data_IF_766814927017
#
_entry.id   IF_766814927017
#
_cell.length_a   1.000
_cell.length_b   1.000
_cell.length_c   1.000
_cell.angle_alpha   90.00
_cell.angle_beta   90.00
_cell.angle_gamma   90.00
#
_symmetry.space_group_name_H-M   'P 1'
#
loop_
_entity.id
_entity.type
_entity.pdbx_description
1 polymer ?
#
# COMPACT_ATOMS: atom_id res chain seq x y z
N UNK A 1 -19.17 4.09 6.70
CA UNK A 1 -17.31 4.31 6.75
C UNK A 1 -16.93 4.61 5.55
N UNK A 2 -16.05 5.82 5.23
CA UNK A 2 -15.72 7.07 4.59
C UNK A 2 -14.02 6.37 3.77
N UNK A 3 -13.93 6.12 2.74
CA UNK A 3 -12.05 6.37 2.46
C UNK A 3 -11.77 7.60 1.68
N UNK A 4 -10.85 8.00 2.25
CA UNK A 4 -10.29 9.71 2.09
C UNK A 4 -8.81 9.41 1.95
N UNK A 5 -8.53 10.16 0.94
CA UNK A 5 -6.76 10.43 0.71
C UNK A 5 -6.04 10.70 2.02
N UNK A 6 -4.77 10.19 2.56
CA UNK A 6 -4.26 10.19 3.82
C UNK A 6 -3.85 11.84 3.68
N UNK A 7 -4.01 12.56 4.80
CA UNK A 7 -3.93 13.81 5.15
C UNK A 7 -3.22 13.68 6.84
N UNK A 8 -2.25 14.56 7.27
CA UNK A 8 -1.78 14.73 9.03
C UNK A 8 -3.25 14.44 9.53
N UNK A 9 -4.00 15.17 9.47
CA UNK A 9 -5.31 14.75 10.52
C UNK A 9 -6.16 13.72 10.45
N UNK A 10 -5.76 12.60 9.59
CA UNK A 10 -6.29 11.19 9.16
C UNK A 10 -6.12 10.21 8.99
N UNK A 11 -5.10 10.04 9.77
CA UNK A 11 -4.14 9.30 10.05
C UNK A 11 -4.36 8.10 11.40
N UNK A 12 -4.50 6.97 11.19
CA UNK A 12 -4.33 6.17 11.82
C UNK A 12 -3.26 6.08 13.52
N UNK A 13 -3.72 6.10 14.70
CA UNK A 13 -3.08 5.99 15.95
C UNK A 13 -1.89 5.37 15.71
N UNK A 14 -1.90 4.33 15.19
CA UNK A 14 -0.99 3.29 15.05
C UNK A 14 0.19 3.15 14.51
N UNK A 15 -0.23 4.32 13.32
CA UNK A 15 0.06 3.92 12.48
C UNK A 15 1.20 5.07 12.58
N UNK A 16 1.29 6.35 13.41
CA UNK A 16 2.28 7.52 13.63
C UNK A 16 3.09 6.77 14.50
N UNK A 17 2.97 5.49 15.34
CA UNK A 17 4.01 5.07 16.61
C UNK A 17 4.94 4.57 16.12
N UNK A 18 5.06 4.43 14.81
CA UNK A 18 6.54 3.40 13.90
C UNK A 18 7.24 4.74 12.38
N UNK A 19 8.49 5.15 12.75
CA UNK A 19 8.56 5.80 11.44
C UNK A 19 9.54 4.74 10.50
N UNK A 20 9.50 3.15 10.66
CA UNK A 20 10.89 2.55 10.32
C UNK A 20 10.89 2.75 8.77
N UNK A 21 9.86 2.58 8.00
CA UNK A 21 9.60 2.50 6.73
C UNK A 21 10.45 3.94 5.92
N UNK A 22 9.77 5.50 6.66
CA UNK A 22 10.10 6.51 6.57
C UNK A 22 11.66 7.24 6.82
N UNK A 23 12.00 6.87 7.80
CA UNK A 23 13.52 7.32 8.69
C UNK A 23 14.59 5.82 8.53
N UNK A 24 14.01 4.42 7.80
CA UNK A 24 15.10 3.39 7.82
C UNK A 24 15.96 3.48 8.93
N UNK A 25 15.58 3.84 10.33
CA UNK A 25 16.49 3.58 11.76
C UNK A 25 15.33 3.80 12.79
N UNK A 26 15.91 3.45 14.01
CA UNK A 26 15.08 3.92 15.13
C UNK A 26 15.34 5.13 15.26
N UNK A 27 14.23 5.86 15.75
CA UNK A 27 14.01 7.41 15.95
C UNK A 27 12.81 7.83 16.84
N UNK A 28 13.79 9.19 18.02
CA UNK A 28 13.45 9.04 18.98
C UNK A 28 12.09 9.85 18.89
N UNK A 29 11.23 10.03 17.62
CA UNK A 29 9.78 10.76 17.70
C UNK A 29 9.50 10.39 16.35
N UNK A 30 8.87 8.91 16.44
CA UNK A 30 8.29 8.45 15.57
C UNK A 30 7.03 8.95 14.61
N UNK A 31 6.32 10.41 15.09
CA UNK A 31 5.43 10.77 14.77
C UNK A 31 5.76 12.19 13.73
N UNK A 32 6.76 12.67 14.69
CA UNK A 32 7.20 13.78 13.99
C UNK A 32 7.85 13.49 12.42
N UNK A 33 8.85 12.48 12.53
CA UNK A 33 9.53 11.84 11.27
C UNK A 33 8.13 11.34 10.26
N UNK A 34 7.10 10.57 10.68
CA UNK A 34 5.92 10.34 9.86
C UNK A 34 5.54 11.73 9.33
N UNK A 35 5.06 12.73 10.03
CA UNK A 35 4.62 13.85 9.76
C UNK A 35 5.46 14.66 8.44
N UNK A 36 6.86 14.66 8.54
CA UNK A 36 7.72 14.75 8.31
C UNK A 36 7.94 14.36 6.67
N UNK A 37 8.01 13.13 6.67
CA UNK A 37 7.66 12.24 5.50
C UNK A 37 6.32 12.54 4.72
N UNK A 38 5.51 12.24 5.20
CA UNK A 38 4.02 13.04 4.73
C UNK A 38 3.80 14.05 3.71
N UNK A 39 4.04 15.11 4.27
CA UNK A 39 4.19 16.47 4.18
C UNK A 39 4.70 16.50 2.77
N UNK A 40 6.10 15.93 3.13
CA UNK A 40 7.39 16.21 1.95
C UNK A 40 7.14 15.04 0.52
N UNK A 41 6.44 13.97 1.29
CA UNK A 41 5.95 12.74 0.12
C UNK A 41 4.47 13.29 -0.83
N UNK A 42 3.61 14.19 0.13
CA UNK A 42 2.46 14.83 -0.75
C UNK A 42 2.68 15.63 -1.52
N UNK A 43 3.95 17.11 -1.76
CA UNK A 43 4.06 17.63 -2.31
C UNK A 43 5.06 16.99 -3.56
N UNK A 44 5.75 16.48 -2.71
CA UNK A 44 6.76 15.53 -4.35
C UNK A 44 6.45 14.22 -5.36
N UNK A 45 5.56 13.18 -4.61
CA UNK A 45 5.04 11.84 -5.01
C UNK A 45 3.58 12.28 -5.48
N UNK A 46 3.31 13.28 -4.42
CA UNK A 46 1.34 13.06 -4.46
C UNK A 46 0.84 12.22 -3.80
N UNK A 47 -0.71 11.89 -4.05
CA UNK A 47 -1.06 11.06 -3.49
C UNK A 47 -0.60 9.80 -2.97
N UNK A 48 -0.45 9.65 -1.58
CA UNK A 48 0.61 8.45 -0.89
C UNK A 48 -0.24 7.45 0.35
N UNK A 49 -1.06 7.78 0.23
CA UNK A 49 -2.08 6.84 1.09
C UNK A 49 -3.43 7.07 0.95
N UNK A 50 -4.08 6.43 1.63
CA UNK A 50 -5.25 6.29 2.50
C UNK A 50 -6.01 5.78 3.47
N UNK A 51 -7.06 6.50 4.30
CA UNK A 51 -7.82 6.13 5.46
C UNK A 51 -9.19 5.83 5.25
N UNK A 52 -9.42 4.76 6.27
CA UNK A 52 -10.86 4.78 6.71
C UNK A 52 -11.47 5.58 7.75
N UNK A 53 -11.94 6.38 7.30
CA UNK A 53 -12.30 7.31 8.34
C UNK A 53 -13.89 7.16 8.77
N UNK A 54 -14.00 7.00 9.78
CA UNK A 54 -15.73 7.09 10.19
C UNK A 54 -15.80 8.33 11.20
N UNK A 55 -15.81 8.53 12.80
CA UNK A 55 -15.42 9.62 13.35
C UNK A 55 -14.23 9.74 13.91
N UNK A 56 -13.51 8.74 13.55
CA UNK A 56 -11.73 8.54 13.49
C UNK A 56 -11.28 7.69 12.72
N UNK A 57 -10.05 7.87 11.99
CA UNK A 57 -9.25 7.39 11.39
C UNK A 57 -9.62 5.89 12.15
N UNK A 58 -10.02 4.64 11.27
CA UNK A 58 -10.09 3.41 11.85
C UNK A 58 -8.74 2.54 10.95
N UNK A 59 -8.39 2.95 10.06
CA UNK A 59 -7.09 2.54 9.22
C UNK A 59 -6.67 3.19 8.68
N UNK A 60 -5.13 3.37 8.08
CA UNK A 60 -4.63 3.82 7.27
C UNK A 60 -3.15 3.04 6.49
N UNK A 61 -3.59 2.62 5.06
CA UNK A 61 -2.32 2.48 4.03
C UNK A 61 -1.59 3.51 3.47
N UNK A 62 -0.48 3.29 3.22
CA UNK A 62 0.67 4.22 2.69
C UNK A 62 1.40 3.45 1.91
N UNK A 63 1.78 4.34 0.75
CA UNK A 63 2.24 3.92 -0.25
C UNK A 63 3.47 5.03 -0.45
N UNK A 64 4.57 4.30 -1.60
CA UNK A 64 5.57 5.55 -2.01
C UNK A 64 6.55 4.69 -3.10
N UNK A 65 6.92 5.44 -3.81
CA UNK A 65 8.26 4.85 -4.07
C UNK A 65 9.45 4.49 -3.34
N UNK A 66 10.16 3.00 -3.77
CA UNK A 66 10.77 2.71 -2.92
C UNK A 66 12.06 3.60 -2.31
N UNK A 67 12.49 4.27 -3.59
CA UNK A 67 13.27 5.49 -3.09
C UNK A 67 12.91 6.45 -1.63
N UNK A 68 11.92 6.49 -2.12
CA UNK A 68 10.56 7.59 -0.61
C UNK A 68 10.86 6.80 0.80
N UNK A 69 11.24 5.62 0.81
CA UNK A 69 11.13 4.82 1.95
C UNK A 69 12.45 3.74 2.31
N UNK A 70 13.17 4.74 3.19
CA UNK A 70 14.73 3.77 3.26
C UNK A 70 14.18 2.97 4.34
N UNK A 71 13.50 2.36 4.51
CA UNK A 71 13.02 1.42 5.64
C UNK A 71 12.91 0.12 4.49
N UNK A 72 12.92 0.35 3.14
CA UNK A 72 12.70 -0.74 2.48
C UNK A 72 13.96 -1.68 1.94
N UNK A 73 14.77 -0.67 2.04
CA UNK A 73 16.46 -1.13 2.15
C UNK A 73 17.12 -2.66 2.84
N UNK A 74 16.25 -2.34 4.34
CA UNK A 74 16.42 -3.26 5.44
C UNK A 74 15.85 -4.27 5.45
N UNK A 75 14.87 -4.33 3.75
CA UNK A 75 14.01 -5.93 4.32
C UNK A 75 14.45 -6.65 4.29
N UNK A 76 14.16 -8.27 4.54
CA UNK A 76 15.17 -9.41 4.11
C UNK A 76 15.13 -9.99 2.60
N UNK A 77 13.79 -10.06 2.62
CA UNK A 77 13.49 -9.95 0.86
C UNK A 77 13.75 -8.86 -0.10
N UNK A 78 13.93 -8.06 0.29
CA UNK A 78 14.42 -6.83 -0.21
C UNK A 78 15.76 -6.82 -1.41
N UNK A 79 16.00 -5.80 -1.91
CA UNK A 79 15.35 -4.77 -2.66
C UNK A 79 14.11 -4.95 -3.05
N UNK A 80 13.21 -3.79 -2.90
CA UNK A 80 12.35 -3.97 -3.78
C UNK A 80 12.49 -3.13 -4.95
N UNK A 81 11.32 -3.42 -5.83
CA UNK A 81 11.85 -3.33 -7.20
C UNK A 81 12.06 -1.75 -7.68
N UNK A 82 12.68 -1.15 -8.63
CA UNK A 82 12.14 0.45 -8.74
C UNK A 82 11.42 1.04 -9.92
N UNK A 83 10.71 0.00 -10.50
CA UNK A 83 9.81 -0.27 -11.08
C UNK A 83 8.46 0.11 -10.58
N UNK A 84 8.51 -0.52 -9.22
CA UNK A 84 7.44 -0.80 -8.66
C UNK A 84 6.98 0.66 -7.46
N UNK A 85 5.73 0.76 -7.55
CA UNK A 85 5.01 1.26 -5.92
C UNK A 85 4.95 0.80 -5.00
N UNK A 86 5.60 0.77 -3.83
CA UNK A 86 5.56 -0.11 -2.52
C UNK A 86 4.25 0.25 -1.77
N UNK A 87 3.61 -0.49 -1.16
CA UNK A 87 2.82 -0.60 0.35
C UNK A 87 3.82 -0.57 1.58
N UNK A 88 3.82 0.47 2.00
CA UNK A 88 4.92 0.67 2.95
C UNK A 88 4.07 -0.07 4.37
N UNK A 89 3.15 0.20 4.32
CA UNK A 89 2.66 0.14 5.59
C UNK A 89 0.54 -0.12 5.40
N UNK A 90 0.30 -0.94 6.10
CA UNK A 90 -1.32 -0.98 6.92
C UNK A 90 -1.50 -0.98 7.92
N UNK A 91 -2.70 -0.54 8.36
CA UNK A 91 -2.74 -0.36 9.99
C UNK A 91 -4.11 -0.49 10.19
N UNK A 92 -4.85 -1.02 11.14
CA UNK A 92 -6.38 -1.55 10.98
C UNK A 92 -6.18 -1.24 12.38
N UNK A 93 -7.85 -0.80 12.58
CA UNK A 93 -8.30 -1.52 14.19
C UNK A 93 -8.69 -2.48 14.07
N UNK A 94 -9.07 -3.20 15.42
CA UNK A 94 -8.92 -4.80 15.49
C UNK A 94 -9.00 -5.22 14.39
N UNK A 95 -8.44 -6.02 13.52
CA UNK A 95 -8.02 -6.42 12.49
C UNK A 95 -9.53 -7.00 11.71
N UNK A 96 -9.76 -5.77 10.83
CA UNK A 96 -10.44 -5.73 10.46
C UNK A 96 -9.99 -6.27 8.94
N UNK A 97 -9.90 -7.04 8.51
CA UNK A 97 -9.51 -8.01 7.43
C UNK A 97 -10.36 -7.14 5.82
N UNK A 98 -11.35 -6.88 6.05
CA UNK A 98 -12.56 -6.38 5.26
C UNK A 98 -11.83 -5.14 4.84
N UNK A 99 -11.64 -3.97 6.11
CA UNK A 99 -11.01 -3.14 5.87
C UNK A 99 -9.57 -2.74 4.87
N UNK A 100 -8.54 -4.10 5.51
CA UNK A 100 -7.55 -4.25 4.30
C UNK A 100 -7.78 -4.41 3.23
N UNK A 101 -8.27 -5.22 2.79
CA UNK A 101 -9.16 -5.16 1.53
C UNK A 101 -9.49 -4.20 0.56
N UNK A 102 -10.48 -3.33 1.29
CA UNK A 102 -10.60 -2.10 0.53
C UNK A 102 -9.74 -0.80 0.66
N UNK A 103 -9.19 -0.49 1.45
CA UNK A 103 -7.44 -0.17 1.43
C UNK A 103 -6.60 -0.68 0.44
N UNK A 104 -6.32 -1.48 0.05
CA UNK A 104 -5.70 -2.16 -0.58
C UNK A 104 -6.51 -1.62 -2.58
N UNK A 105 -7.71 -1.96 -2.45
CA UNK A 105 -8.39 -2.00 -3.92
C UNK A 105 -8.08 0.00 -4.28
N UNK A 106 -8.17 0.61 -3.10
CA UNK A 106 -8.29 2.01 -3.41
C UNK A 106 -6.67 2.29 -3.76
N UNK A 107 -6.02 1.70 -3.18
CA UNK A 107 -4.66 1.89 -3.69
C UNK A 107 -4.38 1.41 -5.34
N UNK A 108 -5.24 0.40 -5.80
CA UNK A 108 -4.56 -0.46 -6.96
C UNK A 108 -5.48 0.49 -7.65
N UNK A 109 -6.57 1.07 -7.54
CA UNK A 109 -7.23 2.03 -8.39
C UNK A 109 -6.74 3.35 -8.40
N UNK A 110 -6.15 3.59 -7.91
CA UNK A 110 -5.37 4.61 -7.47
C UNK A 110 -4.23 4.29 -8.79
N UNK A 111 -3.01 3.82 -8.30
CA UNK A 111 -2.23 3.39 -9.09
C UNK A 111 -2.22 2.95 -10.71
N UNK A 112 -3.35 2.16 -10.84
CA UNK A 112 -3.33 1.69 -12.35
C UNK A 112 -3.83 3.12 -12.93
N UNK A 113 -4.71 4.30 -12.42
CA UNK A 113 -5.29 5.49 -12.97
C UNK A 113 -3.85 6.44 -13.00
N UNK A 114 -2.41 6.16 -12.54
CA UNK A 114 -1.26 6.81 -12.71
C UNK A 114 -0.27 5.74 -13.42
N UNK A 115 -0.87 5.10 -14.43
CA UNK A 115 -0.25 4.03 -15.21
C UNK A 115 1.19 3.56 -14.92
N UNK A 116 1.19 3.69 -13.17
CA UNK A 116 2.20 2.93 -12.23
C UNK A 116 1.91 1.40 -12.66
N UNK A 117 3.22 0.99 -13.12
CA UNK A 117 3.10 -0.56 -13.86
C UNK A 117 3.17 -1.68 -12.87
N UNK A 118 3.47 -1.80 -11.87
CA UNK A 118 2.91 -2.58 -10.60
C UNK A 118 3.40 -2.08 -8.91
N UNK A 119 2.86 -3.03 -8.34
CA UNK A 119 2.81 -2.43 -6.91
C UNK A 119 3.50 -4.07 -6.43
N UNK A 120 4.29 -3.70 -5.59
CA UNK A 120 4.48 -4.37 -4.35
C UNK A 120 4.52 -4.17 -3.21
N UNK A 121 5.59 -5.37 -1.69
CA UNK A 121 4.70 -5.14 -0.65
C UNK A 121 5.23 -6.16 0.19
N UNK A 122 5.88 -5.72 1.10
CA UNK A 122 6.46 -6.70 2.21
C UNK A 122 5.37 -7.31 3.01
N UNK A 123 5.35 -8.46 3.01
CA UNK A 123 4.11 -9.55 3.31
C UNK A 123 4.82 -9.91 5.10
N UNK A 124 3.53 -10.31 5.55
CA UNK A 124 3.98 -10.72 7.20
C UNK A 124 2.97 -11.92 7.36
N UNK A 125 4.48 -13.14 7.72
CA UNK A 125 3.73 -14.53 7.64
C UNK A 125 3.48 -14.54 9.82
N UNK A 126 4.64 -14.23 9.88
CA UNK A 126 4.69 -14.09 11.54
C UNK A 126 5.71 -13.17 12.04
N UNK A 127 6.62 -13.38 13.51
CA UNK A 127 7.50 -12.71 13.97
C UNK A 127 7.46 -11.31 14.52
N UNK A 128 8.79 -10.60 14.60
CA UNK A 128 8.44 -9.51 15.37
C UNK A 128 7.97 -8.12 14.71
N UNK A 129 8.28 -7.97 13.00
CA UNK A 129 8.05 -7.29 11.93
C UNK A 129 6.29 -6.78 12.02
N UNK A 130 5.42 -7.66 12.33
CA UNK A 130 4.44 -6.77 12.69
C UNK A 130 3.83 -5.68 13.22
N UNK A 131 4.62 -4.82 13.91
CA UNK A 131 4.81 -3.63 14.54
C UNK A 131 5.08 -2.45 13.55
N UNK A 132 5.71 -2.70 12.58
CA UNK A 132 6.22 -1.52 11.52
C UNK A 132 4.76 -1.52 10.39
N UNK A 133 3.26 -2.35 10.47
CA UNK A 133 2.54 -2.17 9.43
C UNK A 133 2.52 -3.25 8.36
N UNK A 134 3.33 -4.30 8.46
CA UNK A 134 3.30 -4.97 7.32
C UNK A 134 1.86 -5.57 6.97
N UNK A 135 1.91 -6.03 5.55
CA UNK A 135 0.70 -6.25 4.98
C UNK A 135 0.32 -8.07 5.33
N UNK A 136 -0.43 -8.02 6.28
CA UNK A 136 -0.41 -9.72 6.47
C UNK A 136 -0.88 -10.66 4.80
N UNK A 137 -0.11 -11.95 4.70
CA UNK A 137 0.30 -12.46 3.89
C UNK A 137 -1.40 -12.57 2.69
N UNK A 138 -2.64 -13.26 3.54
CA UNK A 138 -3.54 -13.62 3.37
C UNK A 138 -4.42 -12.50 2.70
N UNK A 139 -3.97 -11.55 3.10
CA UNK A 139 -4.61 -10.01 2.41
C UNK A 139 -4.18 -9.85 1.39
N UNK A 140 -2.65 -9.68 1.10
CA UNK A 140 -2.05 -9.66 -0.43
C UNK A 140 -2.38 -11.04 -1.30
N UNK A 141 -2.46 -11.66 -1.02
CA UNK A 141 -3.07 -13.39 -1.67
C UNK A 141 -4.23 -13.10 -2.07
N UNK A 142 -4.98 -12.49 -1.40
CA UNK A 142 -6.52 -12.42 -1.51
C UNK A 142 -6.86 -10.98 -2.68
N UNK A 143 -5.71 -10.28 -2.11
CA UNK A 143 -6.10 -8.82 -3.58
C UNK A 143 -5.62 -9.40 -4.82
N UNK A 144 -4.63 -10.73 -4.88
CA UNK A 144 -3.99 -11.08 -6.46
C UNK A 144 -2.80 -10.73 -6.25
N UNK A 145 -2.22 -10.58 -5.51
CA UNK A 145 -0.61 -10.53 -5.49
C UNK A 145 0.16 -11.76 -5.61
N UNK A 146 1.20 -11.84 -6.08
CA UNK A 146 1.86 -12.90 -6.57
C UNK A 146 3.46 -12.97 -5.53
N UNK A 147 3.35 -14.18 -5.29
CA UNK A 147 4.97 -14.35 -4.20
C UNK A 147 6.09 -14.08 -5.65
N UNK A 148 6.79 -12.95 -5.07
CA UNK A 148 7.77 -12.45 -5.72
C UNK A 148 9.10 -13.36 -5.31
N UNK A 149 9.57 -13.28 -3.76
CA UNK A 149 10.59 -13.73 -3.44
C UNK A 149 10.37 -14.29 -2.33
N UNK A 150 10.56 -15.11 -1.71
CA UNK A 150 10.12 -16.14 -0.53
C UNK A 150 11.03 -15.87 0.57
N UNK A 151 10.33 -15.84 1.88
CA UNK A 151 11.37 -15.51 3.17
C UNK A 151 10.41 -15.96 4.08
N UNK A 152 10.93 -16.69 5.48
CA UNK A 152 9.51 -17.49 6.46
C UNK A 152 8.93 -16.47 7.00
N UNK A 153 9.43 -15.37 7.36
CA UNK A 153 8.67 -14.30 8.42
C UNK A 153 7.79 -13.39 7.07
N UNK A 154 8.94 -12.93 6.56
CA UNK A 154 8.41 -11.49 5.37
C UNK A 154 8.75 -11.54 3.77
N UNK A 155 7.90 -12.27 3.18
CA UNK A 155 8.14 -12.72 1.99
C UNK A 155 7.48 -12.06 0.95
N UNK A 156 8.44 -11.23 -0.17
CA UNK A 156 7.45 -9.96 -1.04
C UNK A 156 7.15 -10.22 -2.26
N UNK A 157 6.05 -9.97 -2.30
CA UNK A 157 5.16 -9.58 -3.17
C UNK A 157 4.81 -8.72 -4.25
N UNK A 158 4.65 -9.17 -5.60
CA UNK A 158 4.10 -8.07 -6.91
C UNK A 158 3.19 -8.50 -7.44
N UNK A 159 2.44 -7.41 -7.74
CA UNK A 159 1.25 -7.21 -9.00
C UNK A 159 1.79 -6.80 -10.36
N UNK A 160 1.14 -7.18 -11.11
CA UNK A 160 1.40 -6.38 -12.16
C UNK A 160 0.31 -5.75 -12.79
N UNK A 161 0.40 -4.05 -12.21
CA UNK A 161 -0.81 -3.87 -12.94
C UNK A 161 -1.29 -3.66 -14.51
N UNK A 162 -2.87 -3.14 -14.85
CA UNK A 162 -2.86 -2.98 -16.22
C UNK A 162 -2.26 -1.65 -17.03
N UNK A 163 -2.06 -1.64 -18.03
CA UNK A 163 -2.01 -0.28 -18.45
C UNK A 163 -3.06 0.37 -18.98
N UNK A 164 -3.07 1.83 -18.68
CA UNK A 164 -4.53 2.73 -18.42
C UNK A 164 -5.32 2.09 -20.04
N UNK A 165 -4.65 2.50 -20.85
CA UNK A 165 -5.45 2.30 -22.25
C UNK A 165 -5.76 0.78 -22.46
N UNK A 166 -5.62 -0.19 -21.52
CA UNK A 166 -6.00 -1.53 -21.55
C UNK A 166 -6.83 -1.67 -21.12
N UNK A 167 -7.68 -0.98 -19.95
CA UNK A 167 -9.09 -0.80 -19.28
C UNK A 167 -9.77 -0.22 -20.40
N UNK A 168 -10.01 0.63 -20.89
CA UNK A 168 -10.47 0.78 -22.17
C UNK A 168 -10.81 0.20 -23.00
N UNK A 169 -9.93 -0.52 -23.46
CA UNK A 169 -9.87 -1.95 -24.68
C UNK A 169 -10.59 -2.96 -24.17
N UNK A 170 -10.33 -3.47 -22.65
CA UNK A 170 -11.23 -4.32 -22.52
C UNK A 170 -12.50 -3.99 -22.31
N UNK A 171 -13.28 -2.56 -21.56
CA UNK A 171 -14.52 -1.78 -21.84
C UNK A 171 -15.43 -2.33 -23.10
N UNK A 172 -14.02 -2.42 -23.77
CA UNK A 172 -14.32 -1.50 -25.64
C UNK A 172 -15.07 -3.60 -26.36
N UNK A 173 -14.30 -4.40 -25.41
CA UNK A 173 -14.39 -5.98 -26.02
C UNK A 173 -16.01 -6.47 -25.35
N UNK A 174 -15.74 -5.70 -24.18
CA UNK A 174 -17.03 -6.17 -23.41
C UNK A 174 -18.27 -5.74 -23.87
N UNK A 175 -18.61 -4.42 -24.73
CA UNK A 175 -19.60 -3.77 -25.45
C UNK A 175 -19.71 -4.35 -26.38
N UNK A 176 -18.58 -4.71 -27.51
CA UNK A 176 -18.94 -5.60 -28.54
C UNK A 176 -19.55 -7.33 -27.97
N UNK A 177 -19.41 -7.72 -27.05
CA UNK A 177 -19.95 -8.82 -27.08
C UNK A 177 -21.01 -8.80 -26.59
N UNK A 178 -21.30 -8.23 -25.90
CA UNK A 178 -22.92 -7.19 -25.23
C UNK A 178 -24.25 -6.69 -26.82
N UNK A 179 -23.46 -6.58 -27.44
CA UNK A 179 -24.56 -5.97 -29.16
C UNK A 179 -24.41 -7.02 -29.75
N UNK A 180 -23.30 -8.12 -29.60
CA UNK A 180 -23.53 -9.23 -30.66
C UNK A 180 -24.54 -10.35 -29.76
N UNK A 181 -25.49 -10.23 -28.63
CA UNK A 181 -25.97 -10.70 -27.87
C UNK A 181 -27.86 -10.75 -28.24
N UNK A 182 -28.13 -9.75 -28.37
CA UNK A 182 -29.38 -8.84 -29.23
C UNK A 182 -30.05 -9.42 -30.26
#
# INVERSE_FOLDING_TARGET
MRIEPVTLQNVHPACLRTAFWEAGSDVADPAMEKELWLSSTLMTYGLCGFSAVADSPAATILFAAPSLLPGAGEMPSGPASPDATLISSLFTGAMDSSLSAVLVDAVLGHLVARDIPAVEAFGWRSGTFGPIGLIPENVLVKAGFSLLVDHDEVPRYRMELPPVDGLLAAAEVEELLSVSVG
#
